data_IF_947073829211
#
_entry.id   IF_947073829211
#
_cell.length_a   1.000
_cell.length_b   1.000
_cell.length_c   1.000
_cell.angle_alpha   90.00
_cell.angle_beta   90.00
_cell.angle_gamma   90.00
#
_symmetry.space_group_name_H-M   'P 1'
#
loop_
_entity.id
_entity.type
_entity.pdbx_description
1 polymer ?
#
# COMPACT_ATOMS: atom_id res chain seq x y z
N UNK A 1 -5.02 -4.44 -21.27
CA UNK A 1 -4.05 -3.91 -22.57
C UNK A 1 -2.59 -4.52 -21.54
N UNK A 2 -2.08 -4.55 -20.51
CA UNK A 2 -0.90 -5.20 -19.46
C UNK A 2 -0.69 -6.69 -19.88
N UNK A 3 -2.58 -7.23 -18.95
CA UNK A 3 -2.59 -8.24 -18.98
C UNK A 3 -2.54 -9.59 -20.61
N UNK A 4 -3.12 -8.78 -21.42
CA UNK A 4 -3.25 -9.19 -23.27
C UNK A 4 -1.60 -9.35 -23.50
N UNK A 5 -0.58 -8.40 -23.37
CA UNK A 5 0.50 -8.19 -23.61
C UNK A 5 1.33 -9.32 -23.14
N UNK A 6 1.12 -9.83 -22.09
CA UNK A 6 1.74 -10.63 -21.09
C UNK A 6 1.49 -11.67 -21.44
N UNK A 7 -0.02 -12.39 -21.47
CA UNK A 7 -0.24 -13.75 -22.50
C UNK A 7 0.18 -13.91 -23.49
N UNK A 8 0.06 -12.82 -24.46
CA UNK A 8 0.43 -13.29 -25.76
C UNK A 8 2.02 -13.35 -25.97
N UNK A 9 2.83 -12.68 -24.94
CA UNK A 9 4.08 -13.09 -24.78
C UNK A 9 4.59 -14.44 -24.47
N UNK A 10 3.83 -14.94 -23.53
CA UNK A 10 3.69 -16.48 -23.29
C UNK A 10 3.26 -17.12 -24.07
N UNK A 11 2.32 -17.56 -24.74
CA UNK A 11 1.81 -18.02 -26.20
C UNK A 11 2.93 -18.32 -27.18
N UNK A 12 3.52 -17.12 -27.26
CA UNK A 12 4.75 -16.61 -28.33
C UNK A 12 6.20 -17.73 -27.56
N UNK A 13 6.73 -17.53 -26.43
CA UNK A 13 7.34 -18.01 -25.72
C UNK A 13 7.18 -19.65 -25.76
N UNK A 14 6.32 -19.72 -26.08
CA UNK A 14 5.64 -21.81 -25.39
C UNK A 14 5.43 -22.23 -26.91
N UNK A 15 5.63 -21.61 -27.80
CA UNK A 15 5.15 -22.19 -29.31
C UNK A 15 4.03 -22.06 -29.73
N UNK A 16 3.01 -21.69 -29.12
CA UNK A 16 1.60 -22.03 -29.40
C UNK A 16 0.65 -21.24 -30.54
N UNK A 17 1.63 -19.87 -30.76
CA UNK A 17 1.55 -18.78 -31.88
C UNK A 17 2.91 -18.89 -32.62
N UNK A 18 3.13 -18.50 -33.72
CA UNK A 18 4.32 -17.94 -34.68
C UNK A 18 4.24 -16.32 -34.23
N UNK A 19 3.22 -15.81 -33.97
CA UNK A 19 3.95 -14.25 -33.99
C UNK A 19 2.72 -13.93 -33.00
N UNK A 20 2.99 -12.61 -32.35
CA UNK A 20 2.79 -11.87 -30.98
C UNK A 20 1.85 -10.99 -31.48
N UNK A 21 0.38 -11.19 -31.37
CA UNK A 21 -0.46 -10.14 -31.86
C UNK A 21 -0.21 -8.99 -30.86
N UNK A 22 -0.15 -8.91 -29.68
CA UNK A 22 -0.42 -8.37 -28.80
C UNK A 22 1.25 -6.86 -28.79
N UNK A 23 2.04 -7.08 -30.05
CA UNK A 23 2.85 -6.59 -30.25
C UNK A 23 3.05 -4.94 -30.49
N UNK A 24 1.91 -4.81 -31.42
CA UNK A 24 1.17 -3.64 -32.03
C UNK A 24 -0.05 -2.94 -31.51
N UNK A 25 -0.17 -3.58 -29.57
CA UNK A 25 -1.37 -2.79 -29.20
C UNK A 25 -0.69 -1.44 -28.63
N UNK A 26 -1.73 -0.64 -28.92
CA UNK A 26 -0.76 0.79 -28.49
C UNK A 26 -1.37 1.45 -27.20
N UNK A 27 -0.86 1.10 -26.06
CA UNK A 27 -1.60 1.71 -24.90
C UNK A 27 -2.07 3.06 -24.70
N UNK A 28 -3.45 3.97 -24.92
CA UNK A 28 -3.63 5.34 -24.54
C UNK A 28 -3.52 5.68 -23.43
N UNK A 29 -2.54 6.60 -23.65
CA UNK A 29 -1.45 7.37 -22.52
C UNK A 29 -3.28 7.74 -21.49
N UNK A 30 -3.51 7.32 -20.57
CA UNK A 30 -3.84 7.87 -19.19
C UNK A 30 -3.45 9.51 -19.39
N UNK A 31 -4.73 10.31 -19.02
CA UNK A 31 -4.57 11.37 -18.43
C UNK A 31 -3.56 11.53 -17.13
N UNK A 32 -2.15 11.78 -16.51
CA UNK A 32 -1.95 11.63 -15.49
C UNK A 32 -2.78 12.97 -14.33
N UNK A 33 -3.22 12.74 -13.76
CA UNK A 33 -3.78 13.98 -12.64
C UNK A 33 -3.03 13.55 -11.49
N UNK A 34 -2.48 15.05 -11.00
CA UNK A 34 -1.60 14.78 -9.75
C UNK A 34 -2.65 13.90 -8.26
N UNK A 35 -1.34 13.65 -8.33
CA UNK A 35 -2.45 12.23 -6.74
C UNK A 35 -2.85 12.91 -6.20
N UNK A 36 -4.24 13.38 -5.64
CA UNK A 36 -4.65 14.81 -3.99
C UNK A 36 -3.99 14.39 -3.34
N UNK A 37 -3.18 15.23 -2.57
CA UNK A 37 -2.46 15.36 -1.38
C UNK A 37 -3.50 15.83 -0.09
N UNK A 38 -3.66 15.30 0.84
CA UNK A 38 -4.11 16.17 2.36
C UNK A 38 -3.22 16.78 3.00
N UNK A 39 -4.04 17.69 3.17
CA UNK A 39 -3.35 19.02 4.12
C UNK A 39 -3.16 18.22 5.20
N UNK A 40 -1.74 19.09 5.91
CA UNK A 40 -1.30 18.46 7.48
C UNK A 40 -2.57 18.90 8.26
N UNK A 41 -3.12 19.84 8.43
CA UNK A 41 -4.14 20.94 8.91
C UNK A 41 -5.28 20.17 8.85
N UNK A 42 -5.28 19.28 7.88
CA UNK A 42 -6.52 18.39 7.75
C UNK A 42 -6.92 16.98 8.38
N UNK A 43 -4.98 16.80 8.48
CA UNK A 43 -4.60 15.50 9.33
C UNK A 43 -4.98 15.79 11.02
N UNK A 44 -4.38 16.91 11.04
CA UNK A 44 -4.29 17.41 12.79
C UNK A 44 -5.67 17.91 12.71
N UNK A 45 -6.72 17.88 12.52
CA UNK A 45 -8.24 18.15 13.17
C UNK A 45 -8.84 16.68 13.11
N UNK A 46 -8.21 15.63 11.60
CA UNK A 46 -9.13 14.67 12.22
C UNK A 46 -8.27 13.72 13.48
N UNK A 47 -6.80 14.05 13.73
CA UNK A 47 -6.63 13.04 14.58
C UNK A 47 -7.14 13.63 16.33
N UNK A 48 -7.18 15.43 16.14
CA UNK A 48 -8.04 16.02 17.38
C UNK A 48 -9.32 15.43 17.77
N UNK A 49 -10.32 15.13 16.25
CA UNK A 49 -11.47 14.86 16.70
C UNK A 49 -11.78 13.24 17.62
N UNK A 50 -10.87 12.43 17.44
CA UNK A 50 -10.58 11.70 18.03
C UNK A 50 -11.44 11.37 19.35
N UNK A 51 -12.50 10.84 20.15
CA UNK A 51 -12.63 10.45 21.13
C UNK A 51 -11.81 9.60 22.22
N UNK A 52 -10.90 10.20 22.51
CA UNK A 52 -9.57 9.50 23.65
C UNK A 52 -10.10 8.19 24.92
N UNK A 53 -11.41 8.73 25.21
CA UNK A 53 -11.69 8.48 26.48
C UNK A 53 -12.69 6.99 26.44
N UNK A 54 -12.93 7.00 25.41
CA UNK A 54 -13.06 5.37 24.96
C UNK A 54 -12.06 4.14 24.85
N UNK A 55 -11.83 3.10 25.41
CA UNK A 55 -10.89 1.70 24.29
C UNK A 55 -10.98 2.24 23.13
N UNK A 56 -12.41 1.93 22.49
CA UNK A 56 -11.52 2.87 20.85
C UNK A 56 -11.22 3.25 20.29
N UNK A 57 -11.33 4.54 20.45
CA UNK A 57 -10.94 6.04 20.42
C UNK A 57 -9.27 5.69 20.32
N UNK A 58 -9.13 5.38 22.01
CA UNK A 58 -7.85 5.26 21.85
C UNK A 58 -7.04 4.45 21.19
N UNK A 59 -7.73 3.11 20.25
CA UNK A 59 -7.09 2.25 19.50
C UNK A 59 -6.80 2.91 18.33
N UNK A 60 -7.86 3.63 17.80
CA UNK A 60 -8.17 4.52 16.17
C UNK A 60 -7.00 5.87 16.24
N UNK A 61 -6.66 6.05 17.73
CA UNK A 61 -6.02 7.02 18.03
C UNK A 61 -4.26 6.70 17.36
N UNK A 62 -3.91 5.73 17.63
CA UNK A 62 -2.51 5.10 18.15
C UNK A 62 -2.84 4.08 16.78
N UNK A 63 -3.53 3.49 15.79
CA UNK A 63 -3.39 3.29 14.66
C UNK A 63 -3.04 4.66 13.45
N UNK A 64 -4.02 5.29 13.85
CA UNK A 64 -3.48 6.44 12.84
C UNK A 64 -2.21 7.77 13.16
N UNK A 65 -1.95 7.42 14.02
CA UNK A 65 -0.58 8.21 14.70
C UNK A 65 0.51 7.26 14.02
N UNK A 66 0.37 6.09 14.18
CA UNK A 66 1.06 4.72 13.47
C UNK A 66 1.27 5.11 11.99
N UNK A 67 0.13 5.13 11.45
CA UNK A 67 0.20 5.03 9.98
C UNK A 67 1.17 6.17 9.90
N UNK A 68 0.47 7.37 9.95
CA UNK A 68 0.70 9.00 9.68
C UNK A 68 2.24 9.25 10.07
N UNK A 69 2.47 8.94 10.96
CA UNK A 69 4.08 8.42 11.64
C UNK A 69 5.18 7.61 10.30
N UNK A 70 4.70 6.56 10.49
CA UNK A 70 5.69 5.62 9.78
C UNK A 70 5.67 5.41 8.40
N UNK A 71 4.41 5.38 7.81
CA UNK A 71 4.11 5.53 6.15
C UNK A 71 4.04 3.83 5.88
N UNK A 72 3.92 3.15 6.79
CA UNK A 72 3.35 1.49 6.37
C UNK A 72 1.82 1.55 5.54
N UNK A 73 2.04 0.72 4.97
CA UNK A 73 1.03 0.70 4.26
C UNK A 73 0.03 -0.29 5.43
N UNK A 74 -1.71 0.28 4.84
CA UNK A 74 -2.84 -0.64 5.42
C UNK A 74 -2.73 -1.60 5.87
N UNK A 75 -2.28 -2.55 4.53
CA UNK A 75 -2.61 -3.86 4.49
C UNK A 75 -1.58 -4.73 5.62
N UNK A 76 -0.49 -3.44 5.76
CA UNK A 76 1.14 -3.97 6.96
C UNK A 76 0.17 -3.41 8.24
N UNK A 77 -0.27 -2.64 8.70
CA UNK A 77 -0.60 -2.09 9.51
C UNK A 77 -1.83 -2.85 10.30
N UNK A 78 -2.98 -3.19 9.21
CA UNK A 78 -3.77 -4.43 10.28
C UNK A 78 -3.44 -5.74 9.96
N UNK A 79 -2.29 -5.92 9.56
CA UNK A 79 -1.28 -7.50 10.18
C UNK A 79 -0.44 -7.28 11.45
N UNK A 80 -0.48 -6.30 11.98
CA UNK A 80 0.48 -5.93 12.57
C UNK A 80 0.57 -6.84 13.72
N UNK A 81 1.07 -7.44 14.69
CA UNK A 81 0.88 -7.83 16.02
C UNK A 81 1.97 -7.37 16.66
N UNK A 82 1.15 -7.13 18.07
CA UNK A 82 2.18 -7.05 19.19
C UNK A 82 3.50 -7.19 19.37
N UNK A 83 3.32 -8.23 18.96
CA UNK A 83 5.21 -8.95 19.21
C UNK A 83 6.38 -8.19 18.42
N UNK A 84 5.34 -7.33 17.50
CA UNK A 84 6.41 -6.92 16.08
C UNK A 84 6.58 -5.64 16.81
N UNK A 85 5.96 -5.42 18.26
CA UNK A 85 6.46 -3.57 18.34
C UNK A 85 6.74 -4.01 19.60
N UNK A 86 8.37 -2.91 19.54
CA UNK A 86 9.14 -2.55 20.98
C UNK A 86 9.34 -1.51 21.00
N UNK A 87 8.08 -0.84 22.35
CA UNK A 87 8.19 0.40 22.89
C UNK A 87 9.32 0.74 23.23
N UNK A 88 10.56 -0.05 23.86
CA UNK A 88 11.67 0.54 24.21
C UNK A 88 12.58 1.18 23.37
N UNK A 89 12.59 0.37 22.07
CA UNK A 89 13.30 1.02 21.12
C UNK A 89 12.60 1.52 20.01
N UNK A 90 11.27 1.76 19.97
CA UNK A 90 10.40 2.97 18.75
C UNK A 90 10.47 2.15 17.82
N UNK A 91 10.53 1.14 17.38
CA UNK A 91 10.70 -0.15 16.50
C UNK A 91 9.24 -0.41 15.96
N UNK A 92 8.83 -0.76 15.07
CA UNK A 92 8.35 -1.92 14.74
C UNK A 92 8.39 -2.87 13.54
N UNK A 93 8.16 -4.16 13.49
CA UNK A 93 8.68 -4.98 12.43
C UNK A 93 7.39 -5.39 11.85
N UNK A 94 7.90 -4.98 9.93
CA UNK A 94 6.75 -4.83 9.35
C UNK A 94 7.05 -6.13 8.13
N UNK A 95 6.22 -6.94 7.62
CA UNK A 95 6.19 -8.15 7.34
C UNK A 95 5.34 -7.54 5.38
N UNK A 96 6.59 -6.96 4.48
CA UNK A 96 5.95 -6.78 3.27
C UNK A 96 6.11 -7.98 2.13
N UNK A 97 5.58 -7.30 0.79
CA UNK A 97 5.49 -8.11 -0.30
C UNK A 97 6.84 -8.81 -0.47
N UNK A 98 6.50 -10.14 -1.04
CA UNK A 98 7.52 -10.77 -1.14
C UNK A 98 7.64 -11.65 0.58
N UNK A 99 7.38 -11.42 1.26
CA UNK A 99 7.69 -11.70 2.90
C UNK A 99 9.08 -11.62 3.62
N UNK A 100 9.06 -10.15 3.02
CA UNK A 100 10.32 -9.67 3.34
C UNK A 100 10.29 -8.60 4.75
N UNK A 101 10.87 -8.54 5.49
CA UNK A 101 10.58 -7.74 7.02
C UNK A 101 11.54 -6.77 6.92
N UNK A 102 11.05 -5.63 7.29
CA UNK A 102 12.15 -4.47 8.01
C UNK A 102 11.61 -3.80 9.22
N UNK A 103 12.36 -2.30 9.26
CA UNK A 103 12.30 -1.86 10.87
C UNK A 103 11.57 -0.73 10.05
#
# INVERSE_FOLDING_TARGET
>A
VATLRSFFKYCFKRGHIDKNPAQLLVVPKKDKTLPKTVNSSDIERMMDSINTETPSGRQDKALLELFYGTGIRLSELIQLNLSEVDLRNNQIIVTGKGNKQRI
#
